data_IF_606663877628
#
_entry.id   IF_606663877628
#
_cell.length_a   1.000
_cell.length_b   1.000
_cell.length_c   1.000
_cell.angle_alpha   90.00
_cell.angle_beta   90.00
_cell.angle_gamma   90.00
#
_symmetry.space_group_name_H-M   'P 1'
#
loop_
_entity.id
_entity.type
_entity.pdbx_description
1 polymer ?
#
# COMPACT_ATOMS: atom_id res chain seq x y z
N UNK A 1 -3.68 8.95 -9.54
CA UNK A 1 -4.99 9.59 -9.67
C UNK A 1 -6.10 8.90 -9.19
N UNK A 2 -6.46 7.48 -9.34
CA UNK A 2 -7.66 6.95 -8.53
C UNK A 2 -7.99 7.03 -7.43
N UNK A 3 -6.61 7.05 -6.08
CA UNK A 3 -6.87 7.10 -4.71
C UNK A 3 -7.66 8.11 -4.46
N UNK A 4 -6.95 9.42 -5.36
CA UNK A 4 -7.00 11.07 -5.15
C UNK A 4 -8.64 11.07 -5.63
N UNK A 5 -8.91 10.25 -6.20
CA UNK A 5 -10.60 10.17 -6.70
C UNK A 5 -11.63 9.90 -5.86
N UNK A 6 -10.63 8.74 -5.00
CA UNK A 6 -11.28 7.62 -4.24
C UNK A 6 -11.75 8.27 -2.68
N UNK A 7 -10.57 9.27 -2.31
CA UNK A 7 -10.65 9.90 -1.52
C UNK A 7 -11.54 11.62 -1.15
N UNK A 8 -11.63 12.13 -2.85
CA UNK A 8 -12.46 13.49 -2.76
C UNK A 8 -13.75 12.70 -2.95
N UNK A 9 -14.58 11.36 -3.39
CA UNK A 9 -15.72 11.01 -3.37
C UNK A 9 -16.18 10.78 -1.91
N UNK A 10 -15.18 10.70 -1.05
CA UNK A 10 -15.42 10.55 0.55
C UNK A 10 -15.35 11.74 1.76
N UNK A 11 -14.69 13.24 0.78
CA UNK A 11 -14.13 14.02 1.44
C UNK A 11 -15.36 14.96 2.73
N UNK A 12 -16.39 15.02 2.00
CA UNK A 12 -17.68 15.41 2.29
C UNK A 12 -17.97 15.06 3.89
N UNK A 13 -18.08 13.67 3.47
CA UNK A 13 -18.22 12.48 4.52
C UNK A 13 -17.48 12.79 5.65
N UNK A 14 -15.55 12.84 5.70
CA UNK A 14 -14.98 12.87 6.24
C UNK A 14 -14.77 13.85 7.16
N UNK A 15 -15.05 14.55 6.15
CA UNK A 15 -15.49 16.63 7.10
C UNK A 15 -16.52 16.34 8.01
N UNK A 16 -17.59 16.09 7.84
CA UNK A 16 -19.14 16.05 8.47
C UNK A 16 -18.71 14.99 9.59
N UNK A 17 -18.05 13.55 9.91
CA UNK A 17 -17.61 12.67 10.59
C UNK A 17 -16.78 12.90 11.82
N UNK A 18 -16.78 13.43 12.99
CA UNK A 18 -16.28 14.01 13.77
C UNK A 18 -15.40 13.17 14.74
N UNK A 19 -15.68 11.70 14.14
CA UNK A 19 -15.15 10.70 15.29
C UNK A 19 -13.66 9.92 13.86
N UNK A 20 -12.76 10.17 14.75
CA UNK A 20 -11.92 9.73 14.35
C UNK A 20 -11.47 7.90 13.39
N UNK A 21 -12.13 7.30 14.40
CA UNK A 21 -12.18 5.99 13.96
C UNK A 21 -12.99 5.48 12.70
N UNK A 22 -13.89 6.36 12.73
CA UNK A 22 -14.87 6.36 11.69
C UNK A 22 -14.52 7.01 10.09
N UNK A 23 -13.66 7.94 10.35
CA UNK A 23 -12.87 8.82 9.64
C UNK A 23 -11.78 7.61 8.63
N UNK A 24 -10.89 6.73 9.78
CA UNK A 24 -9.89 6.08 9.63
C UNK A 24 -10.81 4.84 9.06
N UNK A 25 -11.69 4.16 9.14
CA UNK A 25 -12.10 2.58 8.53
C UNK A 25 -12.73 3.40 7.41
N UNK A 26 -13.25 4.51 6.94
CA UNK A 26 -13.72 5.06 5.67
C UNK A 26 -12.11 4.78 4.77
N UNK A 27 -11.54 5.64 5.24
CA UNK A 27 -10.22 5.35 4.81
C UNK A 27 -9.58 4.36 4.18
N UNK A 28 -9.75 3.33 5.52
CA UNK A 28 -9.32 1.88 5.31
C UNK A 28 -9.75 1.27 4.45
N UNK A 29 -11.40 1.16 4.25
CA UNK A 29 -12.20 0.67 3.09
C UNK A 29 -12.46 0.91 1.79
N UNK A 30 -11.99 2.49 1.75
CA UNK A 30 -12.28 2.94 0.16
C UNK A 30 -10.93 3.57 -0.41
N UNK A 31 -9.96 3.85 -0.14
CA UNK A 31 -9.20 5.19 -0.45
C UNK A 31 -7.62 4.42 -0.20
N UNK A 32 -7.80 3.41 0.64
CA UNK A 32 -6.58 2.21 0.91
C UNK A 32 -6.43 1.29 -0.06
N UNK A 33 -7.46 0.43 -0.43
CA UNK A 33 -7.36 -0.55 -1.86
C UNK A 33 -7.74 0.07 -3.05
N UNK A 34 -8.15 1.69 -3.23
CA UNK A 34 -8.28 1.99 -4.53
C UNK A 34 -6.43 2.75 -4.72
N UNK A 35 -5.54 2.98 -3.89
CA UNK A 35 -4.14 2.95 -4.00
C UNK A 35 -3.47 2.10 -3.79
N UNK A 36 -4.03 0.80 -3.65
CA UNK A 36 -2.86 -0.09 -3.51
C UNK A 36 -3.14 -1.42 -4.72
N UNK A 37 -4.38 -0.84 -5.20
CA UNK A 37 -5.32 -2.05 -6.27
C UNK A 37 -3.93 -2.74 -7.16
N UNK A 38 -3.46 -1.60 -7.75
CA UNK A 38 -2.34 -2.21 -8.72
C UNK A 38 -0.97 -2.38 -8.42
N UNK A 39 -0.96 -2.50 -6.71
CA UNK A 39 0.82 -3.19 -5.77
C UNK A 39 0.57 -4.44 -5.76
N UNK A 40 -0.71 -5.32 -6.60
CA UNK A 40 -0.27 -6.81 -5.81
C UNK A 40 0.03 -6.98 -7.45
N UNK A 41 0.44 -6.90 -8.06
CA UNK A 41 1.07 -7.18 -9.89
C UNK A 41 2.50 -6.68 -9.90
N UNK A 42 2.60 -5.69 -8.93
CA UNK A 42 3.91 -5.18 -8.88
C UNK A 42 4.82 -5.16 -8.51
N UNK A 43 6.31 -4.62 -8.67
CA UNK A 43 6.91 -5.13 -7.34
C UNK A 43 7.07 -3.37 -6.78
N UNK A 44 6.74 -3.38 -5.36
CA UNK A 44 6.58 -2.08 -4.93
C UNK A 44 8.68 -1.79 -4.81
N UNK A 45 8.97 -0.58 -5.30
CA UNK A 45 10.45 -0.55 -5.22
C UNK A 45 10.50 0.69 -4.02
N UNK A 46 11.25 1.03 -3.30
CA UNK A 46 11.72 1.65 -2.29
C UNK A 46 11.05 3.09 -2.62
N UNK A 47 11.43 3.66 -3.72
CA UNK A 47 10.65 4.84 -4.17
C UNK A 47 9.65 5.22 -4.14
N UNK A 48 8.55 3.27 -4.80
CA UNK A 48 7.22 3.80 -4.45
C UNK A 48 6.94 3.87 -2.51
N UNK A 49 7.62 2.87 -2.00
CA UNK A 49 7.31 3.06 -0.71
C UNK A 49 7.48 4.80 0.31
N UNK A 50 7.95 5.04 -0.76
CA UNK A 50 8.52 6.63 -0.26
C UNK A 50 7.44 7.80 -0.61
N UNK A 51 6.90 7.37 -1.86
CA UNK A 51 5.45 8.03 -2.81
C UNK A 51 4.42 7.55 -1.62
N UNK A 52 4.22 6.44 -1.72
CA UNK A 52 2.91 6.17 -0.61
C UNK A 52 3.08 6.65 0.70
N UNK A 53 4.13 6.70 1.72
CA UNK A 53 4.04 7.54 2.68
C UNK A 53 4.14 8.97 2.56
N UNK A 54 4.62 9.72 1.59
CA UNK A 54 4.05 10.62 1.17
C UNK A 54 2.34 11.16 1.29
N UNK A 55 2.01 10.68 0.56
CA UNK A 55 0.49 10.35 0.38
C UNK A 55 -0.29 10.11 1.89
N UNK A 56 -0.07 9.24 2.61
CA UNK A 56 -0.39 8.93 3.62
C UNK A 56 -0.51 9.91 4.42
N UNK A 57 0.60 10.72 4.93
CA UNK A 57 0.80 11.78 5.60
C UNK A 57 0.05 12.84 5.23
N UNK A 58 -0.26 13.14 3.76
CA UNK A 58 -1.16 13.88 3.49
C UNK A 58 -2.58 13.81 3.63
N UNK A 59 -2.63 12.57 3.95
CA UNK A 59 -4.32 12.24 4.15
C UNK A 59 -4.56 12.01 5.73
N UNK A 60 -3.22 11.72 6.79
CA UNK A 60 -3.44 11.40 8.03
C UNK A 60 -3.79 12.81 8.65
N UNK A 61 -2.97 14.19 8.07
CA UNK A 61 -2.98 15.71 8.35
C UNK A 61 -4.41 15.76 8.31
N UNK A 62 -4.90 16.09 6.65
CA UNK A 62 -6.33 15.88 6.64
C UNK A 62 -7.76 15.19 7.65
N UNK A 63 -7.19 13.92 7.77
CA UNK A 63 -8.24 13.18 8.53
C UNK A 63 -7.93 14.13 9.94
N UNK A 64 -6.93 14.54 10.61
CA UNK A 64 -6.84 15.16 11.76
C UNK A 64 -7.23 16.55 11.91
N UNK A 65 -7.08 17.11 10.77
CA UNK A 65 -7.66 18.87 10.37
C UNK A 65 -6.24 19.48 10.95
N UNK A 66 -4.73 18.77 10.78
CA UNK A 66 -3.55 19.37 10.86
C UNK A 66 -2.92 20.07 9.75
N UNK A 67 -2.43 20.99 9.72
CA UNK A 67 -1.98 21.56 8.59
C UNK A 67 -0.27 21.12 8.69
N UNK A 68 0.29 21.42 7.85
CA UNK A 68 1.74 21.23 7.20
C UNK A 68 2.42 22.18 8.55
N UNK A 69 1.85 23.54 8.30
CA UNK A 69 2.37 24.60 9.38
C UNK A 69 2.19 24.08 10.92
N UNK A 70 1.17 23.79 11.12
CA UNK A 70 0.81 23.44 12.38
C UNK A 70 2.33 21.97 13.31
N UNK A 71 1.65 21.16 11.91
CA UNK A 71 2.62 20.11 12.50
C UNK A 71 4.48 20.48 12.88
N UNK A 72 4.55 21.37 12.09
CA UNK A 72 6.34 21.73 12.02
C UNK A 72 6.29 22.89 12.65
N UNK A 73 4.84 23.53 13.03
CA UNK A 73 5.44 24.79 14.68
C UNK A 73 4.97 23.66 16.00
N UNK A 74 4.52 23.14 15.74
CA UNK A 74 4.24 22.34 16.98
C UNK A 74 5.24 21.06 17.43
N UNK A 75 5.71 20.93 16.44
CA UNK A 75 7.07 19.79 16.40
C UNK A 75 6.45 18.69 16.56
N UNK A 76 4.77 18.29 16.09
CA UNK A 76 4.22 16.86 15.76
C UNK A 76 5.17 16.47 14.92
N UNK A 77 5.70 14.99 15.45
CA UNK A 77 6.09 13.41 14.90
C UNK A 77 5.22 12.91 13.88
N UNK A 78 5.51 12.71 12.66
CA UNK A 78 4.97 11.65 11.99
C UNK A 78 4.19 10.43 12.72
N UNK A 79 4.98 9.96 13.67
CA UNK A 79 4.14 8.51 13.93
C UNK A 79 3.21 9.10 15.12
N UNK A 80 3.43 10.18 15.66
CA UNK A 80 2.18 10.74 16.55
C UNK A 80 1.08 10.74 15.31
N UNK A 81 1.20 11.27 14.46
CA UNK A 81 0.31 11.37 13.76
C UNK A 81 -0.59 10.26 13.31
N UNK A 82 0.55 9.23 12.63
CA UNK A 82 -0.05 7.80 12.46
C UNK A 82 -0.96 6.89 13.40
N UNK A 83 -0.37 7.24 14.94
CA UNK A 83 -0.59 6.78 15.95
C UNK A 83 -2.11 7.42 16.05
N UNK A 84 -2.53 8.57 16.10
CA UNK A 84 -3.78 9.15 16.28
C UNK A 84 -4.69 9.26 15.10
N UNK A 85 -4.09 8.99 13.93
CA UNK A 85 -5.42 8.94 12.97
C UNK A 85 -5.44 7.58 12.64
N UNK A 86 -4.95 5.95 13.25
CA UNK A 86 -5.73 4.70 13.30
C UNK A 86 -5.75 4.57 11.86
N UNK A 87 -5.04 4.82 10.66
CA UNK A 87 -5.22 4.28 9.45
C UNK A 87 -4.15 3.23 9.21
N UNK A 88 -3.85 2.10 8.82
CA UNK A 88 -3.14 1.30 8.67
C UNK A 88 -2.04 1.81 7.46
N UNK A 89 -0.87 1.04 7.69
CA UNK A 89 0.20 1.61 6.72
C UNK A 89 -0.47 0.97 5.18
N UNK A 90 0.18 1.49 4.32
CA UNK A 90 -0.52 1.24 2.81
C UNK A 90 0.61 0.33 2.16
N UNK A 91 1.95 0.73 3.25
CA UNK A 91 2.70 -0.21 2.35
C UNK A 91 2.86 -1.58 2.82
N UNK A 92 2.78 -1.76 4.05
CA UNK A 92 2.35 -3.05 4.82
C UNK A 92 0.78 -3.83 4.08
N UNK A 93 0.04 -2.80 3.88
CA UNK A 93 -1.14 -3.28 3.39
C UNK A 93 -1.35 -3.72 1.90
N UNK A 94 -0.55 -2.90 1.23
CA UNK A 94 -0.25 -3.17 -0.56
C UNK A 94 0.90 -4.34 -0.11
N UNK A 95 1.91 -5.40 0.64
CA UNK A 95 2.70 -6.19 0.37
C UNK A 95 1.55 -7.42 1.32
N UNK A 96 0.60 -7.41 2.17
CA UNK A 96 -0.72 -8.18 2.50
C UNK A 96 -1.62 -8.47 1.68
N UNK A 97 -1.81 -7.38 0.63
CA UNK A 97 -3.18 -7.77 -0.86
C UNK A 97 -1.96 -8.61 -1.25
N UNK A 98 -0.62 -8.67 -2.05
CA UNK A 98 0.19 -9.31 -2.70
C UNK A 98 0.00 -10.58 -2.26
N UNK A 99 0.62 -10.71 -1.03
CA UNK A 99 0.34 -11.90 -0.28
C UNK A 99 -1.21 -12.48 -0.74
N UNK A 100 -2.42 -12.07 -0.26
CA UNK A 100 -3.30 -12.67 -0.27
C UNK A 100 -3.66 -13.14 -2.10
N UNK A 101 -3.49 -12.19 -2.79
CA UNK A 101 -3.67 -12.77 -4.38
C UNK A 101 -2.50 -13.55 -5.16
N UNK A 102 -1.44 -13.75 -3.94
CA UNK A 102 -0.79 -14.82 -4.89
C UNK A 102 -1.04 -16.50 -4.01
N UNK A 103 -1.46 -16.21 -2.70
CA UNK A 103 -2.70 -17.32 -2.29
C UNK A 103 -3.64 -17.64 -3.19
N UNK A 104 -4.31 -16.86 -3.62
CA UNK A 104 -5.44 -16.86 -4.66
C UNK A 104 -4.83 -17.69 -6.17
N UNK A 105 -4.08 -16.89 -6.39
CA UNK A 105 -3.65 -17.50 -7.48
C UNK A 105 -2.77 -19.09 -7.28
N UNK A 106 -2.87 -19.25 -6.60
CA UNK A 106 -1.67 -20.73 -6.16
C UNK A 106 -2.98 -21.67 -6.18
N UNK A 107 -4.27 -21.06 -5.79
CA UNK A 107 -5.31 -22.52 -5.23
C UNK A 107 -5.94 -22.30 -6.49
N UNK A 108 -6.32 -21.48 -8.01
CA UNK A 108 -6.56 -21.26 -8.82
C UNK A 108 -6.24 -23.18 -9.58
N UNK A 109 -6.90 -23.92 -9.89
CA UNK A 109 -6.66 -25.08 -10.32
C UNK A 109 -7.08 -25.38 -12.17
N UNK A 110 -6.60 -24.10 -12.02
CA UNK A 110 -6.82 -23.79 -14.16
C UNK A 110 -5.40 -23.60 -14.66
N UNK A 111 -5.62 -24.40 -15.76
CA UNK A 111 -4.27 -23.87 -16.98
C UNK A 111 -4.30 -22.63 -17.49
N UNK A 112 -4.57 -21.84 -16.72
CA UNK A 112 -4.51 -20.42 -17.22
C UNK A 112 -2.87 -19.79 -17.30
N UNK A 113 -2.86 -19.07 -18.49
CA UNK A 113 -1.69 -18.11 -18.07
C UNK A 113 -1.26 -17.67 -16.82
N UNK A 114 -1.98 -17.22 -15.92
CA UNK A 114 -1.86 -16.47 -14.54
C UNK A 114 -0.71 -17.49 -14.01
N UNK A 115 -0.61 -18.86 -13.81
CA UNK A 115 0.19 -19.91 -13.35
C UNK A 115 1.20 -20.09 -14.18
N UNK A 116 1.39 -19.94 -15.74
CA UNK A 116 2.60 -20.06 -16.25
C UNK A 116 3.24 -18.67 -16.16
N UNK A 117 2.53 -17.85 -16.07
CA UNK A 117 3.58 -16.36 -15.27
C UNK A 117 3.96 -16.33 -14.47
N UNK A 118 3.40 -16.93 -13.43
CA UNK A 118 4.01 -16.99 -12.06
C UNK A 118 5.02 -17.82 -11.74
N UNK A 119 4.82 -19.08 -12.41
CA UNK A 119 6.27 -19.53 -12.76
C UNK A 119 6.90 -19.99 -13.85
N UNK A 120 7.01 -18.47 -14.53
CA UNK A 120 8.00 -18.27 -15.31
C UNK A 120 9.54 -17.87 -14.80
N UNK A 121 10.64 -18.91 -15.04
CA UNK A 121 11.86 -18.32 -15.45
C UNK A 121 12.76 -17.84 -16.05
N UNK A 122 13.04 -16.64 -16.06
CA UNK A 122 13.39 -15.81 -16.94
C UNK A 122 15.14 -16.22 -17.48
N UNK A 123 15.43 -17.24 -18.67
CA UNK A 123 16.30 -17.28 -19.02
C UNK A 123 17.42 -16.38 -19.78
N UNK A 124 18.88 -16.60 -19.06
CA UNK A 124 19.62 -15.98 -19.63
C UNK A 124 19.86 -14.33 -19.29
N UNK A 125 19.20 -13.92 -18.29
CA UNK A 125 18.90 -12.52 -17.16
C UNK A 125 20.08 -12.33 -16.14
N UNK A 126 20.94 -12.10 -16.76
CA UNK A 126 21.90 -11.45 -15.66
C UNK A 126 21.55 -9.78 -14.96
N UNK A 127 21.04 -10.23 -13.48
CA UNK A 127 20.89 -9.09 -13.07
C UNK A 127 21.90 -7.95 -13.00
N UNK A 128 21.50 -6.60 -13.23
CA UNK A 128 22.24 -5.70 -12.77
C UNK A 128 22.08 -5.20 -11.27
N UNK A 129 22.70 -4.68 -10.53
CA UNK A 129 23.01 -4.42 -8.57
C UNK A 129 22.26 -3.52 -9.09
N UNK A 130 20.48 -3.96 -8.00
CA UNK A 130 19.82 -2.54 -7.65
C UNK A 130 18.54 -2.95 -8.28
N UNK A 131 18.67 -3.94 -9.72
CA UNK A 131 17.17 -3.81 -9.78
C UNK A 131 16.31 -4.71 -9.35
N UNK A 132 15.11 -4.32 -8.84
CA UNK A 132 14.06 -5.36 -8.68
C UNK A 132 14.03 -6.64 -9.21
N UNK A 133 13.46 -7.87 -7.89
CA UNK A 133 13.39 -8.89 -8.46
C UNK A 133 13.04 -9.22 -9.86
N UNK A 134 13.69 -10.10 -10.66
CA UNK A 134 12.77 -10.01 -12.20
C UNK A 134 11.42 -11.51 -11.91
N UNK A 135 11.19 -11.68 -11.17
CA UNK A 135 10.29 -12.79 -11.07
C UNK A 135 9.10 -12.35 -9.64
N UNK A 136 7.90 -12.35 -10.42
CA UNK A 136 7.09 -11.98 -9.36
C UNK A 136 7.12 -13.31 -7.80
N UNK A 137 7.27 -14.83 -8.16
CA UNK A 137 7.33 -15.63 -7.37
C UNK A 137 8.31 -15.31 -6.24
N UNK A 138 9.96 -14.23 -6.44
CA UNK A 138 10.89 -14.30 -5.39
C UNK A 138 10.69 -13.72 -4.25
N UNK A 139 9.37 -12.88 -4.72
CA UNK A 139 8.59 -11.90 -3.54
C UNK A 139 8.58 -12.85 -2.41
N UNK A 140 7.65 -13.73 -2.80
CA UNK A 140 7.13 -14.41 -1.13
C UNK A 140 8.00 -15.66 -0.93
N UNK A 141 9.65 -15.84 -1.36
CA UNK A 141 10.37 -16.80 -1.01
C UNK A 141 11.16 -15.98 -0.31
N UNK A 142 11.27 -14.70 -0.39
CA UNK A 142 12.49 -13.78 0.09
C UNK A 142 10.90 -13.35 1.56
N UNK A 143 10.15 -13.00 1.34
CA UNK A 143 9.46 -12.58 2.61
C UNK A 143 8.68 -13.78 3.36
N UNK A 144 9.47 -14.80 3.26
CA UNK A 144 9.29 -16.43 3.92
C UNK A 144 10.48 -16.60 4.41
N UNK A 145 11.68 -16.12 4.15
CA UNK A 145 12.88 -16.74 4.35
C UNK A 145 13.17 -15.37 5.78
N UNK A 146 12.30 -13.88 5.67
CA UNK A 146 12.56 -13.17 6.30
C UNK A 146 11.71 -13.28 7.47
N UNK A 147 11.08 -14.47 7.90
CA UNK A 147 10.15 -14.91 9.19
C UNK A 147 10.73 -15.84 10.36
N UNK A 148 11.96 -16.83 9.42
CA UNK A 148 12.60 -17.65 9.97
C UNK A 148 13.91 -17.65 10.32
#
# INVERSE_FOLDING_TARGET
RAAWRAFKSNEDVVKRTKNTRLRAHLFNSTVLPALTSALETWWLCKQDERSLSVIERAVERTLLGVSRFTEVSDGIRSSDLRQRSKIKDASLYAKQSKIRWAGQVMRMNDNRWTRAVSDWIPRDVKRTAGRPLTRWSEFFTKSLEERY
#
